data_IF_360483078365
#
_entry.id   IF_360483078365
#
_cell.length_a   1.000
_cell.length_b   1.000
_cell.length_c   1.000
_cell.angle_alpha   90.00
_cell.angle_beta   90.00
_cell.angle_gamma   90.00
#
_symmetry.space_group_name_H-M   'P 1'
#
loop_
_entity.id
_entity.type
_entity.pdbx_description
1 polymer ?
#
# COMPACT_ATOMS: atom_id res chain seq x y z
N UNK A 1 2.45 31.42 15.34
CA UNK A 1 1.32 30.95 15.06
C UNK A 1 1.07 30.32 16.72
N UNK A 2 -0.20 29.99 16.98
CA UNK A 2 -0.76 29.51 18.47
C UNK A 2 -0.69 28.15 18.21
N UNK A 3 -0.22 28.26 19.68
CA UNK A 3 -0.49 26.49 20.06
C UNK A 3 -1.75 26.29 20.42
N UNK A 4 -2.46 27.28 20.78
CA UNK A 4 -4.00 26.70 21.63
C UNK A 4 -4.39 26.47 19.84
N UNK A 5 -4.45 26.58 18.48
CA UNK A 5 -4.87 25.55 17.33
C UNK A 5 -4.68 24.73 17.57
N UNK A 6 -3.43 24.46 18.03
CA UNK A 6 -2.58 22.74 17.56
C UNK A 6 -3.45 22.11 18.40
N UNK A 7 -3.56 22.42 19.70
CA UNK A 7 -4.24 21.81 21.04
C UNK A 7 -5.81 21.19 20.37
N UNK A 8 -6.51 22.52 20.43
CA UNK A 8 -8.09 22.80 19.99
C UNK A 8 -8.36 21.28 18.57
N UNK A 9 -7.02 21.40 17.51
CA UNK A 9 -7.45 20.85 16.61
C UNK A 9 -6.87 19.01 17.31
N UNK A 10 -5.97 19.10 17.89
CA UNK A 10 -5.83 17.77 18.66
C UNK A 10 -6.85 17.14 19.21
N UNK A 11 -7.54 17.76 20.18
CA UNK A 11 -9.03 17.45 21.09
C UNK A 11 -9.93 17.58 20.19
N UNK A 12 -10.25 18.21 18.83
CA UNK A 12 -11.31 17.70 17.84
C UNK A 12 -10.87 16.49 17.21
N UNK A 13 -9.70 16.08 16.84
CA UNK A 13 -9.20 15.00 15.94
C UNK A 13 -9.64 13.70 17.06
N UNK A 14 -8.82 13.71 18.34
CA UNK A 14 -9.64 12.78 19.12
C UNK A 14 -10.61 12.78 19.45
N UNK A 15 -11.92 13.38 19.58
CA UNK A 15 -13.22 13.60 19.63
C UNK A 15 -13.82 12.56 18.51
N UNK A 16 -13.67 13.40 17.22
CA UNK A 16 -13.82 12.29 16.35
C UNK A 16 -13.71 10.91 15.85
N UNK A 17 -12.45 10.95 16.38
CA UNK A 17 -11.47 9.38 16.47
C UNK A 17 -12.20 8.39 16.87
N UNK A 18 -12.89 8.74 18.68
CA UNK A 18 -14.04 8.08 19.57
C UNK A 18 -14.69 7.92 18.92
N UNK A 19 -15.80 9.09 18.03
CA UNK A 19 -16.89 8.80 17.57
C UNK A 19 -16.91 7.57 16.71
N UNK A 20 -15.53 8.01 15.20
CA UNK A 20 -15.34 6.75 14.38
C UNK A 20 -15.32 5.54 14.71
N UNK A 21 -14.58 5.20 16.17
CA UNK A 21 -14.07 3.86 16.72
C UNK A 21 -15.68 3.03 17.84
N UNK A 22 -16.21 4.31 17.63
CA UNK A 22 -17.97 3.69 17.90
C UNK A 22 -18.51 3.06 16.91
N UNK A 23 -18.52 3.90 15.80
CA UNK A 23 -19.43 3.49 14.86
C UNK A 23 -18.78 2.05 13.79
N UNK A 24 -17.63 2.68 13.71
CA UNK A 24 -17.06 1.42 13.01
C UNK A 24 -16.16 0.72 13.76
N UNK A 25 -16.70 -0.84 13.79
CA UNK A 25 -15.51 -2.02 13.95
C UNK A 25 -14.27 -1.98 13.18
N UNK A 26 -13.37 -2.53 14.04
CA UNK A 26 -12.16 -3.00 13.75
C UNK A 26 -12.03 -3.60 12.41
N UNK A 27 -11.77 -3.43 11.33
CA UNK A 27 -11.56 -4.66 10.23
C UNK A 27 -10.01 -4.62 9.85
N UNK A 28 -8.72 -5.63 10.10
CA UNK A 28 -7.93 -5.52 9.74
C UNK A 28 -7.48 -4.57 8.22
N UNK A 29 -8.54 -5.09 7.16
CA UNK A 29 -7.99 -4.41 5.51
C UNK A 29 -8.72 -3.28 5.86
N UNK A 30 -8.92 -1.96 6.86
CA UNK A 30 -10.12 -1.55 6.61
C UNK A 30 -9.49 -0.03 5.56
N UNK A 31 -9.56 -0.12 4.60
CA UNK A 31 -9.37 1.40 4.44
C UNK A 31 -8.93 3.00 5.35
N UNK A 32 -10.69 2.97 5.96
CA UNK A 32 -10.48 4.07 6.72
C UNK A 32 -9.58 3.92 7.90
N UNK A 33 -9.12 2.97 8.91
CA UNK A 33 -8.85 2.66 9.69
C UNK A 33 -7.28 2.38 9.16
N UNK A 34 -6.41 2.20 7.86
CA UNK A 34 -5.57 2.16 7.34
C UNK A 34 -4.91 4.06 7.24
N UNK A 35 -6.25 4.80 6.34
CA UNK A 35 -5.94 6.21 6.65
C UNK A 35 -5.42 7.20 7.64
N UNK A 36 -6.44 6.90 8.99
CA UNK A 36 -6.44 7.10 10.16
C UNK A 36 -4.96 7.18 11.14
N UNK A 37 -4.77 5.72 10.77
CA UNK A 37 -3.82 5.25 11.53
C UNK A 37 -2.35 5.38 10.96
N UNK A 38 -2.25 5.62 9.51
CA UNK A 38 -0.92 5.69 8.54
C UNK A 38 -0.62 7.32 8.72
N UNK A 39 -1.93 8.11 8.62
CA UNK A 39 -1.84 9.98 9.27
C UNK A 39 -1.28 10.23 10.39
N UNK A 40 -1.32 9.29 11.86
CA UNK A 40 -1.52 9.42 13.02
C UNK A 40 0.03 8.96 13.06
N UNK A 41 0.57 7.81 12.74
CA UNK A 41 2.02 7.59 13.03
C UNK A 41 2.83 8.52 12.05
N UNK A 42 2.30 8.80 11.19
CA UNK A 42 3.55 10.15 10.18
C UNK A 42 3.93 11.48 11.09
N UNK A 43 2.66 11.83 11.79
CA UNK A 43 2.34 12.86 12.41
C UNK A 43 3.40 12.89 13.65
N UNK A 44 3.32 11.25 14.65
CA UNK A 44 3.84 11.16 15.65
C UNK A 44 5.42 11.24 15.33
N UNK A 45 5.52 10.51 14.14
CA UNK A 45 7.16 9.87 13.91
C UNK A 45 7.53 11.29 13.87
N UNK A 46 7.09 12.35 12.65
CA UNK A 46 7.46 13.38 12.21
C UNK A 46 7.75 14.80 13.66
N UNK A 47 7.07 14.28 14.81
CA UNK A 47 7.25 15.57 15.89
C UNK A 47 8.42 14.74 16.98
N UNK A 48 8.95 13.11 16.56
CA UNK A 48 9.73 12.74 17.26
C UNK A 48 11.01 13.53 16.80
N UNK A 49 10.69 12.68 15.79
CA UNK A 49 12.24 13.25 14.44
C UNK A 49 12.65 14.59 14.08
N UNK A 50 11.23 15.96 14.43
CA UNK A 50 11.82 16.96 14.50
C UNK A 50 12.72 17.41 15.89
N UNK A 51 12.07 16.85 16.90
CA UNK A 51 12.93 17.25 18.15
C UNK A 51 14.13 16.25 19.01
N UNK A 52 13.97 15.31 18.36
CA UNK A 52 14.95 14.13 19.62
C UNK A 52 15.91 13.43 18.17
N UNK A 53 16.01 13.93 16.50
CA UNK A 53 16.38 13.52 15.94
C UNK A 53 17.86 14.97 15.22
N UNK A 54 19.32 15.13 16.02
CA UNK A 54 19.86 15.93 15.51
C UNK A 54 20.55 15.63 14.52
N UNK A 55 20.99 14.77 14.04
CA UNK A 55 21.49 14.44 12.91
C UNK A 55 20.77 14.07 11.38
N UNK A 56 19.50 15.41 11.34
CA UNK A 56 18.66 15.41 10.05
C UNK A 56 19.81 14.73 8.62
N UNK A 57 18.93 14.17 8.16
CA UNK A 57 19.16 13.40 6.27
C UNK A 57 19.40 14.55 5.58
N UNK A 58 18.52 15.92 5.62
CA UNK A 58 18.85 17.12 4.75
C UNK A 58 18.31 16.57 3.38
N UNK A 59 17.61 15.56 2.80
CA UNK A 59 17.35 15.51 1.54
C UNK A 59 16.88 16.99 0.53
N UNK A 60 17.76 17.52 0.00
CA UNK A 60 17.49 18.35 -0.70
C UNK A 60 17.04 20.09 0.61
N UNK A 61 17.88 19.60 2.02
CA UNK A 61 17.18 20.68 2.64
C UNK A 61 15.78 20.84 3.06
N UNK A 62 15.41 19.91 2.62
CA UNK A 62 13.80 19.50 2.93
C UNK A 62 12.98 19.75 4.66
N UNK A 63 13.91 19.39 4.97
CA UNK A 63 13.72 19.00 6.53
C UNK A 63 14.61 20.50 7.62
N UNK A 64 15.47 20.85 6.78
CA UNK A 64 15.67 22.45 7.36
C UNK A 64 14.91 23.63 7.19
N UNK A 65 13.71 23.31 8.34
CA UNK A 65 12.72 24.71 8.88
C UNK A 65 12.51 24.52 9.87
N UNK A 66 12.58 25.83 9.97
CA UNK A 66 12.44 26.53 11.49
C UNK A 66 11.01 25.70 12.17
N UNK A 67 10.69 25.75 13.48
CA UNK A 67 9.96 25.61 14.37
C UNK A 67 7.97 25.81 14.27
N UNK A 68 8.02 27.14 13.64
CA UNK A 68 6.39 27.86 13.12
C UNK A 68 6.66 27.12 12.14
N UNK A 69 7.20 26.80 10.87
CA UNK A 69 6.66 26.38 9.56
C UNK A 69 6.40 24.68 10.17
N UNK A 70 7.31 24.18 10.97
CA UNK A 70 6.94 22.55 11.44
C UNK A 70 5.93 22.69 11.69
N UNK A 71 5.20 23.49 12.75
CA UNK A 71 3.98 23.04 13.59
C UNK A 71 2.77 23.80 12.81
N UNK A 72 2.85 25.30 11.94
CA UNK A 72 1.67 24.90 10.61
C UNK A 72 1.66 23.79 9.88
N UNK A 73 2.43 22.94 9.64
CA UNK A 73 2.28 21.63 8.70
C UNK A 73 1.33 20.67 9.58
N UNK A 74 2.61 20.75 10.97
CA UNK A 74 1.54 19.71 11.91
C UNK A 74 -0.24 20.31 12.19
N UNK A 75 -0.35 21.29 12.43
CA UNK A 75 -1.58 22.15 11.98
C UNK A 75 -2.61 21.57 10.97
N UNK A 76 -2.38 21.75 9.35
CA UNK A 76 -3.05 21.32 8.38
C UNK A 76 -3.13 19.76 8.28
N UNK A 77 -2.07 19.25 8.50
CA UNK A 77 -2.29 17.87 8.67
C UNK A 77 -3.21 17.28 9.91
N UNK A 78 -3.34 17.65 11.13
CA UNK A 78 -4.56 17.89 11.99
C UNK A 78 -5.68 18.26 11.21
N UNK A 79 -5.90 19.24 10.55
CA UNK A 79 -7.27 20.01 10.51
C UNK A 79 -7.55 18.86 9.21
N UNK A 80 -6.93 19.06 8.31
CA UNK A 80 -7.10 17.25 7.14
C UNK A 80 -7.30 15.96 8.05
N UNK A 81 -6.96 15.62 8.82
CA UNK A 81 -7.47 14.47 9.29
C UNK A 81 -8.71 14.67 10.04
N UNK A 82 -8.71 15.85 10.81
CA UNK A 82 -10.44 16.23 11.14
C UNK A 82 -11.42 16.26 10.08
N UNK A 83 -11.34 16.93 9.10
CA UNK A 83 -12.18 17.21 7.93
C UNK A 83 -12.43 15.58 7.33
N UNK A 84 -11.45 14.82 7.28
CA UNK A 84 -11.37 13.93 6.53
C UNK A 84 -12.34 12.70 7.42
N UNK A 85 -12.58 12.81 9.14
CA UNK A 85 -13.19 12.25 9.69
C UNK A 85 -14.54 12.55 9.50
N UNK A 86 -14.91 14.03 9.46
CA UNK A 86 -16.26 14.23 9.64
C UNK A 86 -16.44 14.25 8.14
N UNK A 87 -15.96 14.37 7.19
CA UNK A 87 -16.05 13.08 5.92
C UNK A 87 -17.13 11.69 5.88
N UNK A 88 -15.96 11.11 6.17
CA UNK A 88 -16.66 9.16 7.00
C UNK A 88 -17.29 9.06 7.80
N UNK A 89 -18.02 9.87 8.74
CA UNK A 89 -19.01 10.18 9.40
C UNK A 89 -20.44 10.42 8.82
N UNK A 90 -19.86 11.38 8.31
CA UNK A 90 -20.74 11.95 7.24
C UNK A 90 -21.64 11.33 6.40
N UNK A 91 -20.52 9.77 5.34
CA UNK A 91 -20.75 9.23 4.74
C UNK A 91 -22.12 8.41 5.51
N UNK A 92 -21.11 7.73 6.89
CA UNK A 92 -22.03 6.73 7.60
C UNK A 92 -23.26 7.19 7.87
N UNK A 93 -23.59 8.42 8.23
CA UNK A 93 -24.96 9.01 8.74
C UNK A 93 -26.18 9.25 7.58
N UNK A 94 -25.58 9.48 6.66
CA UNK A 94 -26.60 9.38 5.19
C UNK A 94 -26.54 7.85 4.70
N UNK A 95 -26.13 6.88 5.18
CA UNK A 95 -26.26 5.69 4.52
C UNK A 95 -27.21 4.87 5.56
N UNK A 96 -28.05 4.12 4.72
CA UNK A 96 -29.09 3.59 5.06
C UNK A 96 -28.73 2.08 6.60
N UNK A 97 -29.64 1.55 7.17
CA UNK A 97 -29.50 1.35 8.04
C UNK A 97 -28.62 -0.11 7.80
N UNK A 98 -29.04 -0.84 7.24
CA UNK A 98 -28.40 -2.30 6.61
C UNK A 98 -26.85 -1.67 6.83
N UNK A 99 -26.34 -0.18 5.96
CA UNK A 99 -25.12 -0.33 5.93
C UNK A 99 -24.46 0.13 7.50
N UNK A 100 -25.14 0.79 7.94
CA UNK A 100 -24.59 1.12 9.53
C UNK A 100 -24.18 -0.22 10.03
N UNK A 101 -25.60 -1.09 10.36
CA UNK A 101 -25.02 -2.59 10.90
C UNK A 101 -23.70 -2.95 10.31
N UNK A 102 -24.17 -3.08 8.43
CA UNK A 102 -22.36 -3.52 8.21
C UNK A 102 -21.40 -2.86 9.39
N UNK A 103 -20.74 -1.44 9.21
CA UNK A 103 -19.93 -0.79 9.61
C UNK A 103 -19.94 -1.58 11.22
N UNK A 104 -20.76 -1.54 11.86
CA UNK A 104 -20.62 -2.23 13.24
C UNK A 104 -20.53 -4.15 13.52
N UNK A 105 -20.21 -4.40 12.10
CA UNK A 105 -19.98 -5.64 12.20
C UNK A 105 -18.66 -6.19 12.24
N UNK A 106 -18.35 -7.04 13.22
CA UNK A 106 -16.74 -7.67 13.18
C UNK A 106 -16.76 -8.71 11.85
N UNK A 107 -16.66 -8.52 10.72
CA UNK A 107 -15.59 -8.88 10.12
C UNK A 107 -14.53 -9.25 9.43
N UNK A 108 -13.39 -9.50 10.67
CA UNK A 108 -11.84 -10.11 11.14
C UNK A 108 -12.38 -11.65 10.63
N UNK A 109 -13.46 -12.79 11.44
CA UNK A 109 -13.42 -14.09 10.50
C UNK A 109 -13.46 -14.29 9.58
N UNK A 110 -14.18 -13.29 8.30
CA UNK A 110 -14.24 -13.51 7.29
C UNK A 110 -13.25 -13.41 6.40
N UNK A 111 -11.77 -12.92 7.11
CA UNK A 111 -10.63 -12.98 6.18
C UNK A 111 -9.58 -14.00 6.65
N UNK A 112 -10.48 -14.94 7.05
CA UNK A 112 -9.17 -15.99 6.80
C UNK A 112 -10.12 -17.56 6.59
N UNK A 113 -9.16 -18.30 6.24
CA UNK A 113 -9.80 -19.03 5.10
C UNK A 113 -8.94 -20.46 6.06
N UNK A 114 -10.28 -21.64 6.10
CA UNK A 114 -9.80 -22.68 6.21
C UNK A 114 -9.36 -23.46 4.79
N UNK A 115 -7.90 -23.52 4.56
CA UNK A 115 -7.50 -24.77 3.37
C UNK A 115 -6.81 -25.58 3.83
N UNK A 116 -7.20 -27.11 3.23
CA UNK A 116 -6.92 -27.97 3.32
C UNK A 116 -6.71 -28.37 1.89
N UNK A 117 -4.78 -28.43 2.12
CA UNK A 117 -3.83 -28.77 0.89
C UNK A 117 -3.94 -30.15 0.74
N UNK A 118 -4.09 -30.99 -1.02
CA UNK A 118 -3.98 -32.42 -1.00
C UNK A 118 -2.66 -32.26 -1.29
N UNK A 119 -2.53 -33.72 -1.18
CA UNK A 119 -0.96 -34.21 -1.48
C UNK A 119 -0.24 -33.98 -2.29
N UNK A 120 -0.97 -34.10 -3.65
CA UNK A 120 -0.48 -33.31 -5.13
C UNK A 120 0.35 -32.04 -5.24
N UNK A 121 -1.09 -30.77 -4.44
CA UNK A 121 -0.41 -29.68 -4.78
C UNK A 121 0.72 -29.28 -3.83
N UNK A 122 0.81 -30.08 -2.59
CA UNK A 122 2.17 -30.25 -1.65
C UNK A 122 3.50 -30.55 -2.98
N UNK A 123 3.39 -31.78 -3.59
CA UNK A 123 4.26 -32.32 -4.66
C UNK A 123 4.90 -31.07 -5.52
N UNK A 124 3.57 -30.66 -5.98
CA UNK A 124 4.17 -29.65 -7.00
C UNK A 124 4.07 -28.44 -7.07
N UNK A 125 4.01 -27.64 -5.44
CA UNK A 125 4.59 -26.55 -4.90
C UNK A 125 6.40 -26.68 -4.43
N UNK A 126 6.88 -28.12 -4.22
CA UNK A 126 8.23 -28.20 -3.96
C UNK A 126 8.78 -28.39 -5.09
N UNK A 127 8.17 -29.01 -6.15
CA UNK A 127 8.97 -28.81 -7.82
C UNK A 127 8.66 -27.91 -7.86
N UNK A 128 8.06 -27.14 -8.16
CA UNK A 128 8.32 -25.26 -8.59
C UNK A 128 9.20 -24.69 -7.59
N UNK A 129 9.35 -25.12 -6.42
CA UNK A 129 10.67 -24.26 -5.76
C UNK A 129 11.66 -24.82 -6.12
N UNK A 130 11.94 -26.09 -6.61
CA UNK A 130 13.23 -26.56 -7.09
C UNK A 130 13.32 -25.80 -8.64
N UNK A 131 12.46 -26.07 -9.58
CA UNK A 131 12.61 -25.36 -10.57
C UNK A 131 13.05 -23.40 -10.77
N UNK A 132 12.14 -22.87 -9.81
CA UNK A 132 13.01 -21.84 -9.17
C UNK A 132 14.24 -21.54 -9.17
N UNK A 133 14.58 -22.15 -8.29
CA UNK A 133 15.84 -22.54 -8.10
C UNK A 133 17.00 -23.03 -8.86
N UNK A 134 16.36 -23.71 -9.84
CA UNK A 134 17.50 -24.03 -11.09
C UNK A 134 17.23 -22.98 -11.78
N UNK A 135 16.46 -22.24 -12.10
CA UNK A 135 16.13 -21.24 -12.84
C UNK A 135 17.60 -20.00 -12.66
N UNK A 136 17.67 -19.57 -11.31
CA UNK A 136 18.47 -18.76 -10.77
C UNK A 136 19.66 -19.31 -10.89
N UNK A 137 20.31 -20.34 -10.88
CA UNK A 137 21.19 -21.14 -10.67
C UNK A 137 21.68 -20.95 -12.06
N UNK A 138 20.73 -21.47 -13.06
CA UNK A 138 21.68 -21.87 -14.41
C UNK A 138 21.81 -19.79 -15.27
N UNK A 139 20.77 -19.01 -14.61
CA UNK A 139 20.81 -17.63 -15.09
C UNK A 139 22.19 -17.16 -14.22
N UNK A 140 21.92 -17.06 -12.92
CA UNK A 140 23.55 -16.15 -12.28
C UNK A 140 24.84 -16.79 -11.84
N UNK A 141 23.95 -18.16 -11.71
CA UNK A 141 25.30 -19.08 -11.34
C UNK A 141 26.32 -18.70 -10.05
N UNK A 142 27.50 -18.29 -10.02
CA UNK A 142 28.50 -17.77 -9.65
C UNK A 142 28.18 -16.22 -9.33
N UNK A 143 27.78 -15.76 -9.57
CA UNK A 143 27.20 -14.42 -10.24
C UNK A 143 26.02 -14.24 -8.52
N UNK A 144 25.31 -15.10 -8.26
CA UNK A 144 24.37 -15.28 -7.29
C UNK A 144 25.45 -14.92 -5.82
N UNK A 145 26.74 -15.35 -5.94
CA UNK A 145 27.24 -14.75 -4.33
C UNK A 145 27.98 -14.09 -4.51
N UNK A 146 28.82 -13.77 -5.52
CA UNK A 146 29.48 -12.30 -5.77
C UNK A 146 29.41 -11.62 -7.16
N UNK A 147 29.25 -10.55 -7.58
CA UNK A 147 29.46 -9.51 -9.09
C UNK A 147 29.62 -8.41 -8.83
N UNK A 148 30.32 -7.75 -9.85
CA UNK A 148 30.34 -6.37 -9.89
C UNK A 148 29.61 -5.52 -10.36
N UNK A 149 28.55 -6.03 -11.25
CA UNK A 149 27.52 -5.33 -11.94
C UNK A 149 26.14 -5.34 -11.30
N UNK A 150 25.26 -4.28 -10.82
CA UNK A 150 23.66 -4.47 -10.28
C UNK A 150 22.93 -5.20 -11.15
N UNK A 151 23.33 -4.86 -12.20
CA UNK A 151 22.48 -5.74 -13.23
C UNK A 151 23.53 -6.40 -14.41
N UNK A 152 23.35 -7.41 -13.92
CA UNK A 152 24.67 -8.19 -14.92
C UNK A 152 23.36 -7.84 -16.39
N UNK A 153 24.10 -7.63 -17.28
CA UNK A 153 23.97 -8.20 -18.81
C UNK A 153 23.82 -10.08 -18.71
N UNK A 154 22.30 -10.25 -18.99
CA UNK A 154 22.55 -11.65 -19.49
C UNK A 154 21.32 -12.06 -20.61
N UNK A 155 22.22 -13.01 -21.33
CA UNK A 155 21.28 -13.32 -22.82
C UNK A 155 19.66 -14.30 -22.57
N UNK A 156 19.80 -14.44 -21.00
CA UNK A 156 18.11 -15.15 -20.75
C UNK A 156 17.63 -14.31 -19.57
N UNK A 157 17.55 -13.48 -19.74
CA UNK A 157 16.26 -11.99 -18.81
C UNK A 157 15.14 -12.73 -19.10
N UNK A 158 14.41 -13.19 -20.16
CA UNK A 158 13.67 -13.86 -20.02
C UNK A 158 13.33 -15.20 -18.97
N UNK A 159 14.10 -15.51 -18.55
CA UNK A 159 13.95 -16.72 -17.09
C UNK A 159 13.97 -16.10 -15.65
N UNK A 160 14.80 -15.01 -15.84
CA UNK A 160 14.80 -14.32 -14.78
C UNK A 160 13.52 -13.69 -14.45
N UNK A 161 12.76 -12.93 -15.68
CA UNK A 161 11.30 -12.58 -15.39
C UNK A 161 10.42 -13.75 -14.87
N UNK A 162 10.25 -15.35 -15.61
CA UNK A 162 9.64 -15.83 -15.15
C UNK A 162 9.86 -16.47 -13.86
N UNK A 163 11.29 -16.88 -13.18
CA UNK A 163 11.31 -17.21 -12.06
C UNK A 163 10.84 -15.88 -10.72
N UNK A 164 11.11 -14.92 -11.70
CA UNK A 164 10.38 -13.96 -10.36
C UNK A 164 9.07 -14.13 -10.22
N UNK A 165 8.07 -14.26 -11.44
CA UNK A 165 6.63 -14.30 -11.24
C UNK A 165 6.18 -15.68 -10.56
N UNK A 166 7.41 -17.08 -10.56
CA UNK A 166 6.80 -18.04 -10.72
C UNK A 166 7.38 -17.76 -8.78
N UNK A 167 8.33 -17.76 -8.55
CA UNK A 167 8.84 -17.26 -6.94
C UNK A 167 7.41 -16.53 -6.77
N UNK A 168 6.35 -15.35 -7.08
CA UNK A 168 5.49 -14.87 -6.48
C UNK A 168 4.28 -15.54 -6.13
N UNK A 169 3.89 -16.68 -7.61
CA UNK A 169 2.99 -17.81 -6.94
C UNK A 169 3.36 -18.97 -6.20
N UNK A 170 4.31 -19.31 -6.45
CA UNK A 170 5.09 -20.04 -4.76
C UNK A 170 5.29 -19.88 -3.62
N UNK A 171 5.15 -18.62 -3.28
CA UNK A 171 5.20 -17.75 -2.13
C UNK A 171 3.32 -17.68 -1.50
N UNK A 172 2.57 -17.60 -2.49
CA UNK A 172 1.38 -18.01 -2.20
C UNK A 172 1.09 -19.21 -1.70
N UNK A 173 1.46 -20.17 -2.83
CA UNK A 173 1.36 -22.22 -2.20
C UNK A 173 1.99 -22.38 -1.08
N UNK A 174 2.79 -21.71 -0.99
CA UNK A 174 4.15 -22.09 0.00
C UNK A 174 3.29 -21.45 1.80
N UNK A 175 2.38 -20.10 1.50
CA UNK A 175 1.59 -20.09 2.61
C UNK A 175 0.57 -20.74 2.85
N UNK A 176 -0.09 -21.16 1.79
CA UNK A 176 -0.91 -22.45 1.81
C UNK A 176 -0.89 -23.40 1.99
N UNK A 177 0.53 -23.82 1.97
CA UNK A 177 0.57 -25.04 2.55
C UNK A 177 1.13 -25.48 3.97
N UNK A 178 1.97 -24.56 4.59
CA UNK A 178 2.10 -24.12 5.85
C UNK A 178 1.39 -24.49 6.88
N UNK A 179 0.28 -24.48 6.38
CA UNK A 179 -0.64 -25.21 8.10
C UNK A 179 -0.39 -26.50 8.25
N UNK A 180 0.04 -27.48 7.36
CA UNK A 180 0.19 -28.82 7.42
C UNK A 180 1.82 -29.23 7.56
N UNK A 181 3.34 -28.76 6.41
CA UNK A 181 3.94 -28.90 6.49
C UNK A 181 4.76 -27.85 7.10
N UNK A 182 4.80 -27.19 7.76
CA UNK A 182 5.15 -25.41 8.44
C UNK A 182 7.00 -25.87 7.65
N UNK A 183 7.28 -26.78 8.37
CA UNK A 183 9.06 -26.74 8.49
C UNK A 183 9.46 -26.61 6.83
N UNK A 184 9.06 -27.13 5.94
CA UNK A 184 9.17 -27.45 4.60
C UNK A 184 8.88 -26.16 3.84
N UNK A 185 7.58 -25.51 4.49
CA UNK A 185 6.87 -24.36 3.68
C UNK A 185 8.03 -23.59 4.18
N UNK A 186 8.96 -23.21 5.24
CA UNK A 186 9.29 -22.41 5.80
C UNK A 186 10.64 -22.07 5.23
N UNK A 187 11.73 -23.56 5.15
CA UNK A 187 13.05 -23.80 4.28
C UNK A 187 12.64 -23.27 2.91
N UNK A 188 11.73 -23.46 2.09
CA UNK A 188 11.18 -23.13 0.66
C UNK A 188 11.46 -21.81 0.59
N UNK A 189 10.50 -21.00 1.54
CA UNK A 189 10.71 -19.62 1.38
C UNK A 189 11.66 -18.94 1.97
N UNK A 190 12.20 -19.68 2.64
CA UNK A 190 13.76 -19.27 3.06
C UNK A 190 14.68 -19.22 1.87
N UNK A 191 14.93 -20.42 1.27
CA UNK A 191 15.32 -20.49 -0.04
C UNK A 191 15.14 -19.59 -1.08
N UNK A 192 14.14 -19.28 -1.69
CA UNK A 192 13.81 -18.52 -2.40
C UNK A 192 14.00 -17.01 -2.07
N UNK A 193 13.65 -16.77 -1.15
CA UNK A 193 13.99 -15.53 -0.59
C UNK A 193 15.54 -15.23 -0.38
N UNK A 194 16.63 -16.57 -0.38
CA UNK A 194 18.04 -15.80 -0.31
C UNK A 194 18.37 -16.32 -1.98
N UNK A 195 17.72 -16.76 -2.52
CA UNK A 195 18.14 -16.56 -4.53
C UNK A 195 17.92 -14.92 -4.77
N UNK A 196 16.42 -14.60 -4.64
CA UNK A 196 15.62 -13.43 -4.80
C UNK A 196 16.79 -12.42 -4.34
N UNK A 197 17.17 -12.51 -2.73
CA UNK A 197 17.82 -11.55 -2.47
C UNK A 197 19.08 -11.33 -2.86
N UNK A 198 19.65 -12.07 -2.98
CA UNK A 198 21.12 -12.31 -4.18
C UNK A 198 21.16 -11.09 -5.35
N UNK A 199 20.05 -10.90 -6.25
CA UNK A 199 19.63 -10.55 -6.76
C UNK A 199 19.40 -8.62 -6.97
N UNK A 200 19.16 -8.56 -5.65
CA UNK A 200 19.13 -7.23 -5.21
C UNK A 200 17.82 -6.71 -5.41
N UNK A 201 16.79 -7.54 -5.51
CA UNK A 201 15.57 -7.26 -6.24
C UNK A 201 14.32 -6.93 -4.86
N UNK A 202 13.83 -6.03 -5.18
CA UNK A 202 12.55 -5.50 -4.05
C UNK A 202 11.23 -6.90 -4.79
N UNK A 203 11.14 -7.46 -5.39
CA UNK A 203 10.83 -8.29 -5.61
C UNK A 203 10.93 -9.30 -4.64
N UNK A 204 11.88 -9.60 -3.52
CA UNK A 204 12.21 -10.49 -2.36
C UNK A 204 10.99 -10.04 -1.46
N UNK A 205 10.86 -8.61 -1.04
CA UNK A 205 9.97 -8.00 -0.16
C UNK A 205 8.53 -8.12 -0.39
N UNK A 206 8.18 -8.46 -2.15
CA UNK A 206 6.63 -8.89 -2.28
C UNK A 206 6.38 -10.42 -2.09
N UNK A 207 7.71 -11.10 -2.62
CA UNK A 207 7.66 -12.50 -2.28
C UNK A 207 7.27 -12.83 -0.44
N UNK A 208 8.13 -12.02 0.77
CA UNK A 208 8.58 -12.56 1.86
C UNK A 208 6.69 -11.82 2.25
N UNK A 209 5.88 -10.79 2.07
CA UNK A 209 4.80 -9.82 2.17
C UNK A 209 3.63 -11.43 1.95
N UNK A 210 3.31 -11.27 0.99
CA UNK A 210 2.38 -12.58 0.02
C UNK A 210 2.67 -13.51 1.06
N UNK A 211 3.69 -14.22 1.45
CA UNK A 211 4.06 -15.64 1.95
C UNK A 211 3.44 -15.35 3.51
N UNK A 212 3.66 -14.36 4.25
CA UNK A 212 3.26 -13.83 5.79
C UNK A 212 2.04 -13.33 5.13
N UNK A 213 1.00 -13.04 4.41
CA UNK A 213 0.07 -12.60 4.12
C UNK A 213 -0.86 -14.10 4.07
N UNK A 214 -0.53 -14.47 3.43
CA UNK A 214 -1.07 -16.13 3.24
C UNK A 214 -1.06 -16.90 4.53
N UNK A 215 0.05 -17.01 5.15
CA UNK A 215 0.27 -17.40 6.24
C UNK A 215 -0.91 -16.86 7.20
N UNK A 216 -0.86 -15.78 7.73
CA UNK A 216 -1.69 -15.05 8.23
C UNK A 216 -2.88 -15.21 8.43
N UNK A 217 -3.66 -15.23 6.97
CA UNK A 217 -5.19 -15.81 6.78
C UNK A 217 -5.28 -17.26 6.99
N UNK A 218 -4.30 -18.16 6.66
CA UNK A 218 -4.71 -19.89 7.32
C UNK A 218 -4.47 -20.24 8.38
N UNK A 219 -3.83 -19.23 9.52
CA UNK A 219 -3.65 -18.99 10.80
C UNK A 219 -4.06 -19.25 11.74
N UNK A 220 -5.42 -18.52 11.18
CA UNK A 220 -6.80 -18.44 12.25
C UNK A 220 -6.66 -16.98 13.16
N UNK A 221 -7.96 -16.69 13.33
CA UNK A 221 -8.11 -15.31 13.65
C UNK A 221 -7.80 -15.13 15.62
N UNK A 222 -6.20 -15.07 15.80
CA UNK A 222 -5.97 -14.91 17.04
C UNK A 222 -4.99 -13.56 16.87
N UNK A 223 -5.26 -13.24 18.50
CA UNK A 223 -4.30 -12.03 19.02
C UNK A 223 -2.88 -12.57 18.41
N UNK A 224 -2.01 -13.40 18.97
CA UNK A 224 -0.88 -13.82 19.14
C UNK A 224 -0.61 -13.68 17.26
N UNK A 225 -1.30 -14.39 16.74
CA UNK A 225 -1.23 -14.44 14.84
C UNK A 225 -1.19 -13.00 14.45
N UNK A 226 -1.96 -11.73 15.05
CA UNK A 226 -2.27 -10.77 14.56
C UNK A 226 -0.79 -9.62 15.03
N UNK A 227 -0.39 -10.42 16.03
CA UNK A 227 1.13 -9.54 16.35
C UNK A 227 1.86 -10.35 15.76
N UNK A 228 1.90 -11.42 15.67
CA UNK A 228 3.07 -12.01 14.82
C UNK A 228 2.98 -11.25 13.20
N UNK A 229 2.00 -11.27 12.56
CA UNK A 229 1.96 -10.38 11.43
C UNK A 229 2.25 -9.44 11.69
N UNK A 230 2.03 -8.47 12.28
CA UNK A 230 2.10 -6.91 11.89
C UNK A 230 4.21 -7.27 12.43
N UNK A 231 4.39 -7.93 13.09
CA UNK A 231 5.67 -7.60 13.30
C UNK A 231 6.58 -8.73 12.60
N UNK A 232 6.21 -9.26 11.28
CA UNK A 232 6.37 -9.85 10.40
C UNK A 232 6.24 -8.58 9.49
N UNK A 233 5.04 -7.70 8.88
CA UNK A 233 5.31 -6.47 8.44
C UNK A 233 6.56 -5.30 8.36
N UNK A 234 6.76 -5.19 9.69
CA UNK A 234 7.91 -4.67 10.38
C UNK A 234 8.91 -4.97 9.96
N UNK A 235 8.91 -6.06 9.81
CA UNK A 235 10.37 -6.68 9.40
C UNK A 235 10.68 -6.52 7.95
N UNK A 236 9.13 -6.93 7.43
CA UNK A 236 9.26 -6.78 6.26
C UNK A 236 9.70 -5.16 5.14
N UNK A 237 9.25 -4.61 6.38
CA UNK A 237 9.15 -3.12 5.80
C UNK A 237 11.14 -3.19 6.00
N UNK A 238 11.45 -2.94 7.17
CA UNK A 238 12.80 -3.02 7.35
C UNK A 238 13.98 -3.61 5.96
N UNK A 239 13.02 -4.63 6.01
CA UNK A 239 14.18 -5.33 5.37
C UNK A 239 13.97 -5.19 3.81
N UNK A 240 12.96 -4.28 2.65
CA UNK A 240 13.05 -3.59 1.85
C UNK A 240 13.85 -2.45 2.18
N UNK A 241 13.48 -1.61 3.18
CA UNK A 241 14.29 -0.52 3.58
C UNK A 241 15.98 -0.96 3.18
N UNK A 242 16.65 -1.77 3.78
CA UNK A 242 17.78 -2.61 3.44
C UNK A 242 17.88 -3.24 2.11
N UNK A 243 17.06 -3.84 1.25
CA UNK A 243 17.52 -4.11 -0.42
C UNK A 243 17.18 -2.64 -1.15
N UNK A 244 17.01 -2.09 -0.84
CA UNK A 244 16.87 -0.36 -1.55
C UNK A 244 18.60 -0.04 -1.05
N UNK A 245 19.04 0.14 0.19
CA UNK A 245 20.53 0.17 0.43
C UNK A 245 21.41 0.09 -0.07
N UNK A 246 21.52 -1.82 -0.33
CA UNK A 246 22.20 -2.24 -1.48
C UNK A 246 22.26 -2.20 -2.59
N UNK A 247 21.83 -1.24 -3.44
CA UNK A 247 21.57 -0.75 -4.75
C UNK A 247 22.85 -0.07 -5.03
N UNK A 248 23.37 0.89 -3.75
CA UNK A 248 24.67 1.87 -3.90
C UNK A 248 25.74 1.22 -3.56
N UNK A 249 26.15 -0.27 -3.25
CA UNK A 249 27.10 -1.00 -2.87
C UNK A 249 27.99 -1.07 -4.04
N UNK A 250 29.08 -1.10 -4.13
CA UNK A 250 30.21 -1.59 -5.30
C UNK A 250 30.09 -3.12 -5.66
N UNK A 251 29.81 -3.78 -5.25
CA UNK A 251 29.55 -5.36 -5.35
C UNK A 251 28.68 -6.04 -5.01
N UNK A 252 27.99 -6.56 -5.49
CA UNK A 252 26.45 -7.51 -5.61
C UNK A 252 26.32 -9.10 -5.43
N UNK A 253 25.28 -9.32 -4.81
CA UNK A 253 25.38 -10.97 -4.17
C UNK A 253 25.66 -11.56 -2.74
N UNK A 254 24.84 -12.05 -2.79
CA UNK A 254 24.86 -13.22 -0.75
C UNK A 254 25.82 -12.72 -0.05
N UNK A 255 27.28 -12.46 -0.87
CA UNK A 255 28.52 -12.21 0.20
C UNK A 255 28.56 -11.25 0.40
N UNK A 256 28.40 -10.06 -0.63
CA UNK A 256 28.49 -8.59 -0.32
C UNK A 256 27.95 -8.14 0.76
N UNK A 257 26.06 -8.33 0.32
CA UNK A 257 25.33 -8.04 1.12
C UNK A 257 25.46 -8.42 2.49
N UNK A 258 25.69 -9.65 2.78
CA UNK A 258 25.37 -9.78 4.26
C UNK A 258 27.02 -9.23 4.80
N UNK A 259 28.17 -9.55 3.95
CA UNK A 259 29.05 -8.88 4.60
C UNK A 259 29.40 -7.12 5.19
N UNK A 260 28.55 -6.65 4.19
CA UNK A 260 27.93 -5.18 4.27
C UNK A 260 27.70 -5.04 5.82
N UNK A 261 26.46 -5.59 6.51
CA UNK A 261 25.82 -5.24 7.78
C UNK A 261 26.92 -5.31 8.98
N UNK A 262 27.80 -6.08 8.78
CA UNK A 262 28.89 -6.14 9.98
C UNK A 262 30.41 -5.26 9.48
N UNK A 263 30.52 -4.47 8.50
CA UNK A 263 31.30 -3.69 7.96
C UNK A 263 31.11 -2.35 8.88
N UNK A 264 32.09 -1.74 9.91
CA UNK A 264 32.00 -0.72 10.67
C UNK A 264 31.80 0.82 9.66
N UNK A 265 32.36 0.52 8.82
CA UNK A 265 32.73 1.47 7.67
C UNK A 265 31.90 1.87 6.81
N UNK A 266 30.10 0.92 6.86
CA UNK A 266 29.35 0.81 5.86
C UNK A 266 28.19 1.75 6.49
N UNK A 267 28.00 2.84 5.38
CA UNK A 267 26.90 3.56 5.58
C UNK A 267 25.46 3.36 5.45
N UNK A 268 25.04 1.68 5.37
CA UNK A 268 24.20 0.58 5.23
C UNK A 268 23.06 1.40 6.10
N UNK A 269 23.28 1.15 7.91
CA UNK A 269 22.32 1.53 8.57
C UNK A 269 21.96 2.93 8.39
N UNK A 270 22.39 4.56 8.14
CA UNK A 270 22.38 5.02 7.90
C UNK A 270 21.18 5.26 6.92
N UNK A 271 21.60 4.14 5.98
CA UNK A 271 20.61 4.84 4.12
C UNK A 271 19.58 3.46 4.37
N UNK A 272 19.55 2.60 5.48
CA UNK A 272 18.33 1.99 6.00
C UNK A 272 17.25 2.88 6.55
N UNK A 273 17.67 3.63 7.61
CA UNK A 273 17.26 4.65 8.43
C UNK A 273 16.69 6.05 7.73
N UNK A 274 17.17 5.82 6.44
CA UNK A 274 16.74 6.96 5.65
C UNK A 274 16.02 6.60 4.30
N UNK A 275 16.20 5.35 4.50
CA UNK A 275 14.44 4.52 3.48
C UNK A 275 13.54 4.74 4.49
N UNK A 276 13.69 4.05 5.95
CA UNK A 276 12.18 4.55 6.51
C UNK A 276 11.70 5.83 6.62
N UNK A 277 12.92 7.00 6.91
CA UNK A 277 12.29 8.24 7.38
C UNK A 277 11.73 8.85 5.75
N UNK A 278 12.15 8.38 4.77
CA UNK A 278 11.88 8.53 3.51
C UNK A 278 10.46 8.10 3.26
N UNK A 279 9.83 6.81 4.03
CA UNK A 279 8.63 6.34 3.66
C UNK A 279 7.39 6.65 4.81
N UNK A 280 7.61 7.48 6.05
CA UNK A 280 7.73 7.39 6.83
C UNK A 280 7.05 9.01 7.41
N UNK A 281 8.01 9.78 7.50
CA UNK A 281 8.85 11.06 7.37
C UNK A 281 8.63 12.43 7.25
N UNK A 282 9.52 11.88 5.82
CA UNK A 282 9.31 12.87 4.54
C UNK A 282 8.77 13.90 4.10
N UNK A 283 7.40 12.78 4.00
CA UNK A 283 6.12 13.34 3.04
C UNK A 283 5.57 14.65 4.09
N UNK A 284 5.97 14.95 5.43
CA UNK A 284 5.68 16.02 6.15
C UNK A 284 6.44 17.15 5.99
N UNK A 285 7.66 17.33 5.95
CA UNK A 285 8.71 17.89 5.20
C UNK A 285 8.91 18.57 4.00
N UNK A 286 8.47 17.43 2.63
CA UNK A 286 8.44 17.83 1.37
C UNK A 286 7.04 18.66 1.49
N UNK A 287 5.90 18.61 2.27
CA UNK A 287 5.16 19.18 2.05
C UNK A 287 5.22 21.06 2.37
N UNK A 288 6.53 20.84 3.66
CA UNK A 288 6.58 22.61 3.81
C UNK A 288 7.08 22.95 2.49
N UNK A 289 8.25 22.58 2.13
CA UNK A 289 8.82 23.03 0.91
C UNK A 289 8.10 23.14 -0.35
N UNK A 290 6.91 22.55 -0.32
CA UNK A 290 5.96 22.87 -1.40
C UNK A 290 4.78 23.59 -1.12
N UNK A 291 4.74 24.08 0.28
CA UNK A 291 3.93 25.19 0.52
C UNK A 291 4.94 26.81 0.29
N UNK A 292 6.06 26.59 0.50
CA UNK A 292 6.69 27.74 0.42
C UNK A 292 7.38 28.25 -1.27
N UNK A 293 7.10 26.95 -2.25
CA UNK A 293 7.45 26.93 -3.48
C UNK A 293 6.04 27.30 -4.34
N UNK A 294 5.41 26.85 -3.80
CA UNK A 294 4.02 26.50 -4.35
C UNK A 294 3.13 28.01 -4.79
N UNK A 295 2.57 27.91 -5.60
CA UNK A 295 1.32 28.76 -5.93
C UNK A 295 0.36 28.55 -5.92
N UNK A 296 -1.19 29.09 -5.64
CA UNK A 296 -2.51 28.39 -5.76
C UNK A 296 -2.61 28.76 -7.13
N UNK A 297 -3.04 27.71 -7.57
CA UNK A 297 -3.48 27.61 -9.04
C UNK A 297 -4.61 26.33 -9.09
N UNK A 298 -5.83 27.20 -9.68
CA UNK A 298 -6.50 25.72 -10.27
C UNK A 298 -6.57 25.29 -11.48
N UNK A 299 -6.16 25.71 -12.17
CA UNK A 299 -5.57 24.71 -13.82
C UNK A 299 -5.29 23.68 -12.93
N UNK A 300 -3.71 23.62 -12.15
CA UNK A 300 -3.43 22.44 -11.86
C UNK A 300 -4.09 21.52 -11.01
N UNK A 301 -4.75 21.95 -9.66
CA UNK A 301 -5.90 21.26 -9.36
C UNK A 301 -6.60 20.38 -10.31
N UNK A 302 -7.27 21.18 -11.27
CA UNK A 302 -8.12 20.79 -12.37
C UNK A 302 -7.09 19.21 -13.66
N UNK A 303 -6.08 19.70 -13.72
CA UNK A 303 -5.29 18.63 -14.26
C UNK A 303 -4.91 17.77 -13.76
N UNK A 304 -4.65 17.98 -12.42
CA UNK A 304 -4.56 17.08 -11.41
C UNK A 304 -5.42 16.04 -11.20
N UNK A 305 -6.51 16.61 -10.64
CA UNK A 305 -7.63 15.61 -10.84
C UNK A 305 -8.95 15.31 -12.06
N UNK A 306 -8.00 15.52 -13.37
CA UNK A 306 -8.52 14.91 -14.57
C UNK A 306 -8.47 13.50 -14.21
N UNK A 307 -9.41 12.34 -14.87
CA UNK A 307 -9.29 10.98 -14.59
C UNK A 307 -8.73 10.88 -16.57
N UNK A 308 -8.31 12.21 -17.53
CA UNK A 308 -8.14 11.83 -19.28
C UNK A 308 -6.80 11.53 -19.08
N UNK A 309 -5.94 10.74 -19.90
CA UNK A 309 -4.74 10.90 -20.17
C UNK A 309 -3.99 12.07 -20.25
N UNK A 310 -2.59 12.26 -19.44
CA UNK A 310 -1.78 13.12 -19.69
C UNK A 310 -1.49 13.69 -20.61
N UNK A 311 -1.46 13.55 -22.05
CA UNK A 311 -2.07 14.14 -23.19
C UNK A 311 -3.09 15.30 -23.02
N UNK A 312 -3.74 14.80 -22.87
CA UNK A 312 -5.22 15.42 -23.39
C UNK A 312 -5.82 16.44 -22.43
N UNK A 313 -4.22 16.79 -21.42
CA UNK A 313 -4.37 17.62 -19.68
C UNK A 313 -3.43 18.53 -19.78
N UNK A 314 -2.49 18.12 -20.70
CA UNK A 314 -1.01 19.21 -20.60
C UNK A 314 -0.48 19.22 -19.56
N UNK A 315 -0.53 17.22 -18.68
CA UNK A 315 -0.01 16.91 -17.11
C UNK A 315 1.79 17.24 -17.41
N UNK A 316 2.47 17.05 -18.82
CA UNK A 316 3.38 16.94 -19.31
C UNK A 316 4.29 18.31 -18.82
N UNK A 317 2.96 19.71 -19.21
CA UNK A 317 3.90 21.18 -18.41
C UNK A 317 3.49 21.41 -16.99
N UNK A 318 2.65 21.00 -16.47
CA UNK A 318 2.20 21.07 -15.24
C UNK A 318 3.07 20.56 -14.34
N UNK A 319 3.20 19.21 -14.81
CA UNK A 319 4.29 18.22 -14.10
C UNK A 319 5.55 18.83 -13.76
N UNK A 320 6.17 19.79 -14.67
CA UNK A 320 7.19 20.12 -14.47
C UNK A 320 7.40 21.58 -13.55
N UNK A 321 6.29 22.10 -13.73
CA UNK A 321 6.29 23.11 -12.75
C UNK A 321 5.77 22.73 -10.94
N UNK A 322 5.54 21.42 -10.84
CA UNK A 322 5.15 20.94 -9.49
C UNK A 322 6.00 20.14 -9.24
N UNK A 323 7.10 20.84 -9.26
CA UNK A 323 8.11 20.09 -8.14
C UNK A 323 8.98 20.82 -7.55
N UNK A 324 9.36 20.14 -6.18
CA UNK A 324 10.72 21.28 -5.20
C UNK A 324 11.94 20.72 -5.89
N UNK A 325 12.62 19.56 -6.72
CA UNK A 325 13.62 19.90 -7.34
C UNK A 325 13.23 18.96 -8.34
N UNK A 326 14.30 18.28 -9.19
CA UNK A 326 14.32 17.56 -10.52
C UNK A 326 13.30 16.53 -10.28
N UNK A 327 13.64 15.90 -8.99
CA UNK A 327 13.49 14.69 -8.71
C UNK A 327 12.50 14.50 -7.79
N UNK A 328 12.10 15.13 -6.81
CA UNK A 328 11.40 15.77 -5.76
C UNK A 328 9.94 16.37 -6.69
N UNK A 329 8.56 15.51 -6.52
CA UNK A 329 7.39 16.42 -6.93
C UNK A 329 6.85 16.98 -5.43
N UNK A 330 6.23 18.27 -5.75
CA UNK A 330 5.58 18.39 -4.94
C UNK A 330 3.91 17.30 -4.24
N UNK A 331 4.01 17.30 -3.05
CA UNK A 331 3.10 16.31 -2.25
C UNK A 331 1.93 16.21 -2.47
N UNK A 332 0.50 15.63 -2.32
CA UNK A 332 -0.45 15.78 -2.53
C UNK A 332 -1.04 16.63 -1.59
N UNK A 333 -0.62 16.70 -0.35
CA UNK A 333 -1.28 17.40 0.86
C UNK A 333 -0.46 18.78 0.69
N UNK A 334 0.43 19.34 0.44
CA UNK A 334 1.06 20.39 0.22
C UNK A 334 0.09 20.74 -1.52
N UNK A 335 -0.04 20.25 -1.97
CA UNK A 335 -1.03 21.17 -3.27
C UNK A 335 -2.53 21.62 -2.68
N UNK A 336 -2.72 20.56 -1.97
CA UNK A 336 -4.17 20.63 -1.05
C UNK A 336 -4.25 21.85 -0.08
N UNK A 337 -2.76 22.03 0.41
CA UNK A 337 -3.01 23.21 1.21
C UNK A 337 -2.63 24.78 1.19
N UNK A 338 -1.84 24.64 0.07
CA UNK A 338 -1.75 25.70 -0.57
C UNK A 338 -3.24 26.38 -1.11
N UNK A 339 -4.50 25.69 -1.63
CA UNK A 339 -4.91 26.27 -2.16
C UNK A 339 -6.12 26.99 -0.68
N UNK A 340 -5.62 26.57 0.39
CA UNK A 340 -5.65 27.23 1.60
C UNK A 340 -7.01 26.39 2.41
N UNK A 341 -7.38 26.79 3.74
CA UNK A 341 -8.15 25.98 4.58
C UNK A 341 -9.24 25.28 3.94
N UNK A 342 -10.41 26.65 3.46
CA UNK A 342 -11.41 26.55 2.73
C UNK A 342 -11.37 24.86 2.02
N UNK A 343 -10.94 24.80 1.02
CA UNK A 343 -10.45 23.96 -0.44
C UNK A 343 -10.17 22.80 0.60
N UNK A 344 -9.02 22.81 1.32
CA UNK A 344 -8.57 21.42 2.55
C UNK A 344 -9.64 21.21 2.99
N UNK A 345 -10.48 21.66 3.65
CA UNK A 345 -11.85 21.01 4.17
C UNK A 345 -12.29 20.46 3.41
N UNK A 346 -13.24 20.98 2.26
CA UNK A 346 -14.36 20.55 0.92
C UNK A 346 -13.52 19.07 0.61
N UNK A 347 -12.20 19.16 0.15
CA UNK A 347 -11.11 18.17 -0.45
C UNK A 347 -11.46 17.03 0.68
N UNK A 348 -10.85 17.45 1.73
CA UNK A 348 -10.84 16.56 2.77
C UNK A 348 -11.96 15.43 3.51
N UNK A 349 -12.88 16.11 3.51
CA UNK A 349 -14.55 15.64 3.46
C UNK A 349 -14.82 15.01 2.33
N UNK A 350 -14.42 15.35 1.00
CA UNK A 350 -15.02 14.65 -0.39
C UNK A 350 -14.05 13.15 0.23
N UNK A 351 -12.94 13.38 0.26
CA UNK A 351 -12.08 12.19 0.33
C UNK A 351 -11.90 11.45 1.83
N UNK A 352 -12.80 11.35 2.42
CA UNK A 352 -13.52 10.91 3.70
C UNK A 352 -14.65 10.08 3.22
N UNK A 353 -15.84 10.82 2.59
CA UNK A 353 -16.93 10.11 1.66
C UNK A 353 -16.65 9.07 0.90
N UNK A 354 -15.34 9.35 0.04
CA UNK A 354 -14.47 8.22 -0.88
C UNK A 354 -14.80 7.15 -0.01
N UNK A 355 -13.53 7.53 0.88
CA UNK A 355 -13.15 6.25 1.71
C UNK A 355 -14.27 5.41 2.82
N UNK A 356 -15.55 6.51 2.66
CA UNK A 356 -16.64 6.21 3.88
C UNK A 356 -17.31 4.57 2.49
N UNK A 357 -17.49 5.23 1.48
CA UNK A 357 -18.06 4.06 0.10
C UNK A 357 -16.87 3.08 -0.09
N UNK A 358 -15.98 3.18 0.34
CA UNK A 358 -14.76 1.93 -0.49
C UNK A 358 -15.06 0.86 0.87
N UNK A 359 -15.07 1.21 2.19
CA UNK A 359 -15.16 1.03 3.59
C UNK A 359 -16.27 -0.05 2.89
N UNK A 360 -17.59 0.43 3.29
CA UNK A 360 -18.80 0.13 2.69
C UNK A 360 -18.30 -1.22 1.91
N UNK A 361 -17.86 -1.25 0.50
CA UNK A 361 -17.62 -2.09 -0.58
C UNK A 361 -16.87 -3.32 0.09
N UNK A 362 -15.52 -3.06 0.69
CA UNK A 362 -14.61 -3.55 1.44
C UNK A 362 -15.82 -4.79 2.25
N UNK A 363 -15.94 -4.04 3.01
CA UNK A 363 -17.54 -4.62 4.50
C UNK A 363 -17.56 -5.75 3.55
N UNK A 364 -18.64 -5.19 2.48
CA UNK A 364 -19.57 -6.00 1.74
C UNK A 364 -19.01 -7.17 0.80
N UNK A 365 -17.73 -7.19 0.46
CA UNK A 365 -17.49 -8.07 0.07
C UNK A 365 -16.94 -9.27 1.03
N UNK A 366 -16.39 -8.60 2.15
CA UNK A 366 -15.93 -9.45 3.52
C UNK A 366 -17.04 -10.77 3.56
N UNK A 367 -18.66 -9.63 3.74
CA UNK A 367 -19.74 -10.40 4.41
C UNK A 367 -20.03 -11.26 2.97
N UNK A 368 -19.75 -11.29 2.18
CA UNK A 368 -20.31 -12.24 0.70
C UNK A 368 -18.86 -13.10 0.97
N UNK A 369 -17.78 -13.60 1.29
CA UNK A 369 -17.01 -14.02 1.23
C UNK A 369 -15.98 -14.00 -0.03
N UNK A 370 -15.94 -12.61 -0.49
CA UNK A 370 -14.79 -12.46 -1.71
C UNK A 370 -14.31 -11.57 -1.73
N UNK A 371 -13.36 -12.79 -0.19
CA UNK A 371 -11.82 -11.80 0.03
C UNK A 371 -11.13 -11.26 -0.96
N UNK A 372 -10.78 -12.11 -1.79
CA UNK A 372 -9.63 -11.24 -3.01
C UNK A 372 -10.20 -9.55 -3.53
N UNK A 373 -11.33 -9.89 -3.49
CA UNK A 373 -11.78 -8.16 -3.66
C UNK A 373 -11.89 -7.28 -2.90
N UNK A 374 -11.98 -7.82 -1.55
CA UNK A 374 -11.67 -6.81 -0.29
C UNK A 374 -10.27 -6.24 -0.70
N UNK A 375 -9.67 -7.18 -0.26
CA UNK A 375 -8.02 -6.74 -0.24
C UNK A 375 -7.51 -6.47 -1.05
N UNK A 376 -8.13 -6.22 -2.54
CA UNK A 376 -7.73 -5.46 -3.75
C UNK A 376 -8.17 -4.52 -3.63
N UNK A 377 -9.28 -3.58 -3.11
CA UNK A 377 -10.16 -2.62 -3.02
C UNK A 377 -9.08 -1.66 -1.81
N UNK A 378 -8.94 -2.36 -0.44
CA UNK A 378 -7.86 -2.17 0.49
C UNK A 378 -6.49 -1.82 0.01
N UNK A 379 -6.23 -2.14 -0.52
CA UNK A 379 -4.74 -1.59 -1.40
C UNK A 379 -5.06 -1.13 -2.16
N UNK A 380 -5.79 -0.64 -2.85
CA UNK A 380 -5.69 0.46 -3.71
C UNK A 380 -6.05 1.65 -2.70
N UNK A 381 -6.50 1.66 -2.05
CA UNK A 381 -6.93 2.31 -0.65
C UNK A 381 -5.49 2.81 -0.14
N UNK A 382 -4.94 1.86 0.35
CA UNK A 382 -3.95 1.75 1.44
C UNK A 382 -2.69 2.88 0.08
N UNK A 383 -2.31 2.32 -1.25
CA UNK A 383 -1.46 2.99 -1.93
C UNK A 383 -1.88 4.49 -2.00
N UNK A 384 -3.13 5.14 -2.18
CA UNK A 384 -3.61 6.63 -1.87
C UNK A 384 -3.13 7.12 -0.84
N UNK A 385 -2.97 6.25 0.52
CA UNK A 385 -2.39 6.97 1.63
C UNK A 385 -1.23 7.06 1.54
N UNK A 386 -0.57 6.18 0.86
CA UNK A 386 1.00 5.82 0.73
C UNK A 386 1.33 7.41 -0.37
N UNK A 387 0.79 7.16 -1.41
CA UNK A 387 1.19 8.23 -2.39
C UNK A 387 1.16 9.59 -1.96
N UNK A 388 0.22 9.75 -1.29
CA UNK A 388 -0.52 11.16 -0.83
C UNK A 388 0.87 11.68 -0.03
N UNK A 389 1.86 11.28 0.52
CA UNK A 389 2.83 12.07 1.13
C UNK A 389 3.94 11.88 0.14
N UNK A 390 3.84 11.22 -0.50
CA UNK A 390 5.29 11.23 -1.49
C UNK A 390 5.24 11.90 -2.93
N UNK A 391 4.05 11.65 -3.31
CA UNK A 391 3.72 12.18 -4.72
C UNK A 391 3.04 12.79 -4.89
N UNK A 392 3.05 13.75 -6.46
CA UNK A 392 1.44 14.52 -6.74
C UNK A 392 0.16 14.22 -6.32
N UNK A 393 -0.72 15.21 -6.59
CA UNK A 393 -2.38 15.37 -6.35
C UNK A 393 -2.97 14.57 -7.35
N UNK A 394 -2.26 14.15 -8.09
CA UNK A 394 -2.51 13.85 -9.75
C UNK A 394 -2.24 11.91 -9.58
N UNK A 395 -1.30 11.58 -8.69
CA UNK A 395 -0.27 10.12 -8.80
C UNK A 395 -1.05 9.30 -7.83
N UNK A 396 -1.62 10.20 -6.73
CA UNK A 396 -2.36 9.44 -5.88
C UNK A 396 -3.85 8.86 -5.70
N UNK A 397 -4.48 10.28 -6.46
CA UNK A 397 -5.80 10.45 -7.07
C UNK A 397 -5.83 9.16 -7.93
N UNK A 398 -5.04 9.01 -8.84
CA UNK A 398 -5.56 8.15 -9.63
C UNK A 398 -5.33 6.44 -8.90
N UNK A 399 -5.71 5.87 -7.66
CA UNK A 399 -6.17 4.80 -7.39
C UNK A 399 -7.42 4.63 -7.09
N UNK A 400 -8.25 6.07 -6.83
CA UNK A 400 -9.35 6.08 -6.52
C UNK A 400 -10.15 5.85 -8.47
N UNK A 401 -9.36 6.79 -9.36
CA UNK A 401 -9.97 6.05 -10.59
C UNK A 401 -10.10 5.10 -11.11
N UNK A 402 -8.87 4.06 -10.59
CA UNK A 402 -8.54 2.46 -10.73
C UNK A 402 -9.44 1.75 -9.71
N UNK A 403 -9.85 1.76 -8.56
CA UNK A 403 -10.91 1.37 -8.01
C UNK A 403 -12.02 1.71 -8.43
N UNK A 404 -12.65 2.78 -8.99
CA UNK A 404 -13.98 2.92 -9.79
C UNK A 404 -14.26 2.12 -11.08
N UNK A 405 -12.98 2.63 -11.88
CA UNK A 405 -13.02 1.59 -12.98
C UNK A 405 -13.45 -0.10 -12.59
N UNK A 406 -12.31 -0.81 -11.53
CA UNK A 406 -12.78 -1.83 -11.16
C UNK A 406 -13.91 -2.23 -10.63
N UNK A 407 -14.47 -1.70 -10.21
CA UNK A 407 -15.80 -1.77 -9.38
C UNK A 407 -16.93 -1.72 -10.77
N UNK A 408 -17.03 -0.62 -11.86
CA UNK A 408 -17.51 -0.75 -12.66
C UNK A 408 -17.45 -1.65 -13.99
N UNK A 409 -16.31 -2.79 -14.04
CA UNK A 409 -15.59 -3.38 -14.24
C UNK A 409 -16.40 -5.17 -14.00
N UNK A 410 -16.30 -4.76 -12.66
CA UNK A 410 -17.28 -5.76 -11.83
C UNK A 410 -19.05 -5.60 -11.92
N UNK A 411 -19.46 -4.56 -12.24
CA UNK A 411 -20.50 -4.49 -12.53
C UNK A 411 -21.11 -4.62 -14.11
N UNK A 412 -19.98 -4.47 -15.02
CA UNK A 412 -20.52 -4.78 -16.10
C UNK A 412 -20.42 -6.74 -16.72
N UNK A 413 -19.46 -7.09 -16.00
CA UNK A 413 -19.89 -8.83 -15.99
C UNK A 413 -20.88 -9.32 -15.72
N UNK A 414 -20.98 -8.95 -14.33
CA UNK A 414 -22.43 -9.00 -13.66
C UNK A 414 -23.83 -9.08 -14.33
N UNK A 415 -23.52 -7.63 -14.72
CA UNK A 415 -24.83 -7.06 -15.83
C UNK A 415 -24.93 -7.83 -17.23
N UNK A 416 -23.46 -8.50 -17.69
CA UNK A 416 -24.00 -9.35 -19.01
C UNK A 416 -23.80 -10.93 -18.94
N UNK A 417 -23.37 -11.44 -17.78
CA UNK A 417 -23.58 -12.85 -17.64
C UNK A 417 -25.24 -13.13 -17.06
N UNK A 418 -25.97 -11.88 -15.98
CA UNK A 418 -27.13 -12.05 -15.83
C UNK A 418 -27.99 -11.84 -17.67
N UNK A 419 -27.87 -11.51 -18.08
CA UNK A 419 -28.53 -11.08 -19.91
C UNK A 419 -28.44 -12.22 -20.55
N UNK A 420 -27.13 -13.05 -20.70
CA UNK A 420 -27.14 -14.04 -21.44
C UNK A 420 -27.45 -15.59 -20.42
N UNK A 421 -27.87 -15.01 -19.26
CA UNK A 421 -28.33 -16.45 -18.63
C UNK A 421 -30.19 -16.15 -18.84
N UNK A 422 -30.54 -14.89 -18.97
CA UNK A 422 -31.99 -14.73 -19.32
C UNK A 422 -32.36 -15.27 -20.41
N UNK A 423 -31.44 -14.81 -21.28
CA UNK A 423 -31.54 -15.05 -22.58
C UNK A 423 -31.76 -17.16 -22.79
N UNK A 424 -30.32 -17.47 -22.37
CA UNK A 424 -30.74 -19.03 -22.59
C UNK A 424 -31.38 -19.65 -21.63
N UNK A 425 -32.21 -19.36 -20.17
CA UNK A 425 -33.54 -19.75 -19.77
C UNK A 425 -34.85 -19.22 -20.99
N UNK A 426 -34.85 -18.11 -21.62
CA UNK A 426 -35.74 -18.06 -22.35
C UNK A 426 -35.53 -19.14 -23.99
N UNK A 427 -34.79 -19.18 -24.25
CA UNK A 427 -34.11 -20.13 -25.60
C UNK A 427 -34.70 -21.41 -25.20
N UNK A 428 -34.13 -21.83 -23.57
CA UNK A 428 -35.30 -23.48 -23.23
C UNK A 428 -36.18 -23.60 -23.20
N UNK A 429 -37.12 -22.56 -23.02
CA UNK A 429 -38.31 -22.90 -22.14
C UNK A 429 -39.22 -23.16 -23.75
N UNK A 430 -38.85 -21.95 -24.83
CA UNK A 430 -39.41 -22.23 -26.16
C UNK A 430 -39.01 -23.64 -26.84
N UNK A 431 -37.73 -23.54 -26.41
CA UNK A 431 -37.53 -25.39 -27.86
C UNK A 431 -38.14 -26.46 -26.72
N UNK A 432 -38.42 -26.38 -25.26
CA UNK A 432 -39.19 -27.30 -24.47
C UNK A 432 -40.79 -27.21 -24.91
N UNK A 433 -41.22 -26.08 -25.38
CA UNK A 433 -42.60 -25.92 -25.80
C UNK A 433 -43.26 -26.24 -27.38
N UNK A 434 -41.69 -26.54 -27.94
CA UNK A 434 -41.97 -26.66 -29.20
C UNK A 434 -41.80 -28.32 -29.17
N UNK A 435 -41.26 -29.12 -28.31
CA UNK A 435 -41.17 -30.32 -28.06
C UNK A 435 -42.22 -31.07 -27.44
N UNK A 436 -42.81 -29.96 -26.85
CA UNK A 436 -44.44 -30.48 -26.34
C UNK A 436 -45.55 -30.37 -27.79
N UNK A 437 -45.32 -29.81 -28.64
CA UNK A 437 -46.38 -29.80 -29.76
C UNK A 437 -45.80 -30.99 -30.73
#
# INVERSE_FOLDING_TARGET
MSILAIVILSLLYLFFLIIFFKFFKPVIISPAYIFVLFNLANIVLSILYFYFYDNKFSIANVDDIDAEMFWLIIQLFLFANVAFLIGILFYHEISSKAIKRLYSTNLNQHLFIKFNPSRKLMGYTFLLTFIIILFYLVVYGKQLYLRAEYIPKFELKFLITIAKILSLINAILLGLIRVKKRNYANISIFLIVLFTFATGSRVTFLILTLYFLISFQTSGNTLKNKLKFFLQLIFSFIFLSYIVSIRQIPFHGIKPYITTVFNQDSEIFRSVAFNIYYSLIFGIFATSKTLIKGSPDWYYIYVSLSPLPGRLVNWQEVAQELKITKFMPFTLHGQVFEMGYTFTLFFFILVGNLFGYFEKNVRKFLARNKRNSAMFFALLMALFVFYSFEYHLRSAFRYFYYAFFFLFVFWAIKSIRNFILHFLRKAKKSASEELKK
#
